data_IF_659483235832
#
_entry.id   IF_659483235832
#
_cell.length_a   1.000
_cell.length_b   1.000
_cell.length_c   1.000
_cell.angle_alpha   90.00
_cell.angle_beta   90.00
_cell.angle_gamma   90.00
#
_symmetry.space_group_name_H-M   'P 1'
#
loop_
_entity.id
_entity.type
_entity.pdbx_description
1 polymer ?
#
# COMPACT_ATOMS: atom_id res chain seq x y z
N UNK A 1 -19.09 23.06 -66.03
CA UNK A 1 -19.02 21.95 -65.34
C UNK A 1 -18.29 22.07 -64.28
N UNK A 2 -18.62 23.18 -63.10
CA UNK A 2 -19.47 23.22 -62.35
C UNK A 2 -19.97 22.02 -61.36
N UNK A 3 -18.92 21.94 -60.05
CA UNK A 3 -19.26 23.04 -58.88
C UNK A 3 -18.67 22.52 -57.39
N UNK A 4 -18.32 23.42 -56.80
CA UNK A 4 -18.87 23.94 -55.08
C UNK A 4 -18.08 22.95 -54.03
N UNK A 5 -17.15 23.33 -53.24
CA UNK A 5 -17.68 23.97 -52.05
C UNK A 5 -18.24 23.04 -50.94
N UNK A 6 -17.18 23.12 -49.95
CA UNK A 6 -18.08 23.19 -48.40
C UNK A 6 -17.03 23.10 -47.42
N UNK A 7 -16.44 24.42 -46.76
CA UNK A 7 -16.48 24.68 -45.47
C UNK A 7 -17.49 24.69 -44.29
N UNK A 8 -17.28 24.18 -43.37
CA UNK A 8 -17.90 23.93 -42.22
C UNK A 8 -17.27 24.56 -40.72
N UNK A 9 -17.68 25.74 -40.43
CA UNK A 9 -17.64 26.59 -39.30
C UNK A 9 -18.74 26.05 -38.30
N UNK A 10 -18.65 25.83 -37.42
CA UNK A 10 -19.62 26.17 -36.09
C UNK A 10 -18.71 26.47 -35.28
N UNK A 11 -19.76 27.62 -34.38
CA UNK A 11 -19.02 28.15 -33.08
C UNK A 11 -20.56 28.20 -32.26
N UNK A 12 -20.06 28.42 -31.24
CA UNK A 12 -21.07 28.70 -29.71
C UNK A 12 -22.18 27.76 -29.12
N UNK A 13 -22.05 27.91 -28.12
CA UNK A 13 -23.16 27.21 -27.34
C UNK A 13 -23.09 27.38 -25.88
N UNK A 14 -22.81 28.15 -24.52
CA UNK A 14 -22.93 28.84 -23.28
C UNK A 14 -24.53 28.22 -23.17
N UNK A 15 -24.49 27.68 -22.11
CA UNK A 15 -25.73 28.02 -21.03
C UNK A 15 -25.44 26.97 -19.88
N UNK A 16 -25.61 27.91 -18.75
CA UNK A 16 -26.27 27.40 -17.39
C UNK A 16 -27.55 27.01 -17.39
N UNK A 17 -28.27 26.31 -16.84
CA UNK A 17 -28.81 26.09 -15.45
C UNK A 17 -29.14 24.37 -14.51
N UNK A 18 -29.05 24.65 -13.05
CA UNK A 18 -29.16 23.24 -12.60
C UNK A 18 -29.91 22.36 -12.62
N UNK A 19 -29.82 21.44 -11.91
CA UNK A 19 -30.24 20.28 -11.28
C UNK A 19 -29.92 19.15 -10.14
N UNK A 20 -30.56 19.79 -8.61
CA UNK A 20 -30.87 18.80 -8.04
C UNK A 20 -30.20 17.24 -7.70
N UNK A 21 -29.98 17.51 -6.26
CA UNK A 21 -29.36 16.41 -5.63
C UNK A 21 -30.69 15.75 -4.93
N UNK A 22 -30.42 14.04 -4.80
CA UNK A 22 -30.57 12.94 -3.99
C UNK A 22 -30.34 12.65 -2.91
N UNK A 23 -30.59 12.95 -2.00
CA UNK A 23 -30.01 12.68 -0.18
C UNK A 23 -30.34 11.67 0.01
N UNK A 24 -29.83 10.48 0.09
CA UNK A 24 -29.98 9.28 1.08
C UNK A 24 -28.88 9.40 1.81
N UNK A 25 -29.64 9.45 3.48
CA UNK A 25 -29.14 8.83 4.05
C UNK A 25 -28.75 7.28 4.12
N UNK A 26 -27.73 6.70 4.77
CA UNK A 26 -27.26 5.66 4.52
C UNK A 26 -26.00 5.13 5.52
N UNK A 27 -26.16 5.48 6.74
CA UNK A 27 -25.09 5.22 8.11
C UNK A 27 -24.21 3.35 7.12
N UNK A 28 -23.08 3.86 7.07
CA UNK A 28 -22.27 2.47 7.14
C UNK A 28 -21.00 2.70 7.04
N UNK A 29 -20.54 2.54 8.91
CA UNK A 29 -19.08 2.66 9.09
C UNK A 29 -17.99 2.29 8.12
N UNK A 30 -17.29 3.32 7.15
CA UNK A 30 -16.09 3.04 6.58
C UNK A 30 -14.89 2.75 7.47
N UNK A 31 -14.23 2.01 7.95
CA UNK A 31 -13.52 0.97 8.34
C UNK A 31 -12.11 2.40 7.54
N UNK A 32 -11.69 2.80 8.32
CA UNK A 32 -10.52 3.55 7.81
C UNK A 32 -9.44 2.90 6.70
N UNK A 33 -9.54 3.06 5.70
CA UNK A 33 -9.11 2.43 4.92
C UNK A 33 -7.70 3.31 4.75
N UNK A 34 -6.49 2.32 5.23
CA UNK A 34 -4.73 2.96 5.20
C UNK A 34 -4.94 2.71 4.00
N UNK A 35 -4.62 4.44 3.34
CA UNK A 35 -4.06 4.31 2.10
C UNK A 35 -2.81 3.50 2.05
N UNK A 36 -2.30 2.80 1.36
CA UNK A 36 -1.11 2.43 1.27
C UNK A 36 0.04 3.19 0.01
N UNK A 37 0.74 3.72 0.33
CA UNK A 37 1.60 4.24 -0.82
C UNK A 37 2.25 3.31 -1.15
N UNK A 38 2.24 3.89 -2.99
CA UNK A 38 2.97 2.84 -3.80
C UNK A 38 4.29 3.06 -3.44
N UNK A 39 5.12 2.57 -3.17
CA UNK A 39 6.34 2.80 -2.78
C UNK A 39 7.23 3.54 -4.71
N UNK A 40 7.08 2.38 -5.61
CA UNK A 40 7.12 2.75 -7.05
C UNK A 40 6.83 3.95 -7.95
N UNK A 41 5.59 4.43 -7.06
CA UNK A 41 5.02 5.81 -8.10
C UNK A 41 4.25 6.19 -6.93
N UNK A 42 4.65 6.71 -6.11
CA UNK A 42 4.51 8.04 -4.75
C UNK A 42 5.70 8.61 -4.51
N UNK A 43 5.70 9.33 -5.82
CA UNK A 43 7.11 9.82 -6.11
C UNK A 43 6.71 11.38 -4.73
N UNK A 44 7.10 11.73 -3.91
CA UNK A 44 7.26 12.15 -2.95
C UNK A 44 8.40 13.28 -3.33
N UNK A 45 8.35 13.78 -4.82
CA UNK A 45 9.29 14.56 -5.76
C UNK A 45 8.88 16.12 -5.25
N UNK A 46 10.24 16.56 -4.96
CA UNK A 46 10.22 18.15 -4.52
C UNK A 46 10.22 19.08 -5.72
N UNK A 47 10.31 19.62 -6.46
CA UNK A 47 11.01 20.29 -7.54
C UNK A 47 11.94 21.06 -7.07
N UNK A 48 12.96 21.16 -7.71
CA UNK A 48 14.10 22.25 -7.71
C UNK A 48 14.41 22.64 -9.10
N UNK A 49 15.02 23.98 -8.76
CA UNK A 49 14.94 24.76 -10.18
C UNK A 49 16.85 25.28 -9.98
N UNK A 50 17.02 25.02 -11.30
CA UNK A 50 18.38 24.86 -11.60
C UNK A 50 18.58 26.29 -12.78
N UNK A 51 19.82 27.05 -12.41
CA UNK A 51 20.03 28.54 -13.80
C UNK A 51 21.60 27.52 -14.07
N UNK A 52 21.72 27.22 -15.07
CA UNK A 52 22.50 27.01 -16.14
C UNK A 52 22.82 27.88 -17.13
N UNK A 53 23.96 28.65 -17.07
CA UNK A 53 23.83 29.95 -18.48
C UNK A 53 22.54 31.19 -17.94
N UNK A 54 22.35 31.29 -19.41
CA UNK A 54 21.33 32.30 -19.67
C UNK A 54 19.69 31.33 -19.37
N UNK A 55 19.85 29.96 -19.36
CA UNK A 55 18.18 29.07 -18.85
C UNK A 55 18.10 28.39 -17.60
N UNK A 56 16.45 28.78 -17.17
CA UNK A 56 16.13 28.35 -16.11
C UNK A 56 15.41 27.00 -16.14
N UNK A 57 16.03 25.65 -15.73
CA UNK A 57 15.32 24.54 -15.80
C UNK A 57 14.53 23.86 -14.05
N UNK A 58 13.24 24.17 -14.53
CA UNK A 58 12.63 23.30 -13.38
C UNK A 58 12.10 21.47 -13.23
N UNK A 59 12.81 20.84 -12.39
CA UNK A 59 12.70 19.48 -12.36
C UNK A 59 12.16 18.96 -11.14
N UNK A 60 12.00 17.22 -11.42
CA UNK A 60 11.85 16.58 -10.04
C UNK A 60 13.21 16.55 -9.87
N UNK A 61 13.34 15.80 -8.46
CA UNK A 61 14.36 15.92 -7.42
C UNK A 61 14.81 14.27 -7.70
N UNK A 62 13.41 13.42 -7.76
CA UNK A 62 13.73 11.61 -7.40
C UNK A 62 14.95 11.04 -7.89
N UNK A 63 15.01 11.64 -9.68
CA UNK A 63 15.59 10.71 -10.42
C UNK A 63 17.39 11.32 -10.41
N UNK A 64 17.67 12.70 -9.74
CA UNK A 64 18.77 13.24 -9.54
C UNK A 64 19.33 12.12 -8.13
N UNK A 65 18.18 12.14 -7.17
CA UNK A 65 18.64 11.67 -6.43
C UNK A 65 18.74 9.80 -6.53
N UNK A 66 18.49 9.20 -6.99
CA UNK A 66 18.81 7.65 -7.59
C UNK A 66 19.78 7.42 -8.55
N UNK A 67 19.99 8.57 -9.44
CA UNK A 67 21.29 8.39 -10.30
C UNK A 67 22.29 8.60 -9.89
N UNK A 68 22.80 9.75 -9.10
CA UNK A 68 23.67 10.09 -8.81
C UNK A 68 23.91 10.52 -7.46
N UNK A 69 24.23 9.66 -6.15
CA UNK A 69 24.01 10.02 -4.86
C UNK A 69 25.18 11.35 -4.77
N UNK A 70 26.59 11.48 -5.63
CA UNK A 70 27.47 12.31 -5.46
C UNK A 70 26.70 13.62 -5.48
N UNK A 71 26.33 13.99 -6.71
CA UNK A 71 25.71 15.24 -6.88
C UNK A 71 24.65 15.21 -6.13
N UNK A 72 23.74 14.57 -5.74
CA UNK A 72 22.74 14.75 -4.75
C UNK A 72 23.28 15.51 -3.42
N UNK A 73 24.49 15.03 -3.06
CA UNK A 73 25.05 15.39 -1.85
C UNK A 73 25.57 16.70 -1.97
N UNK A 74 26.75 17.42 -3.19
CA UNK A 74 26.98 18.33 -3.79
C UNK A 74 26.25 19.73 -4.21
N UNK A 75 24.83 19.28 -3.94
CA UNK A 75 24.39 20.10 -4.69
C UNK A 75 22.90 20.15 -3.29
N UNK A 76 22.98 19.87 -2.35
CA UNK A 76 21.84 19.62 -1.04
C UNK A 76 20.83 19.23 -1.39
N UNK A 77 20.54 18.01 -2.56
CA UNK A 77 19.12 17.73 -3.04
C UNK A 77 18.08 16.83 -2.08
N UNK A 78 19.28 15.81 -1.04
CA UNK A 78 17.94 15.68 -0.32
C UNK A 78 17.66 16.46 0.79
N UNK A 79 18.30 17.37 1.16
CA UNK A 79 17.29 18.43 2.18
C UNK A 79 16.54 19.08 1.72
N UNK A 80 16.06 18.97 0.42
CA UNK A 80 14.87 19.67 -0.17
C UNK A 80 13.52 18.78 0.40
N UNK A 81 14.04 17.09 0.24
CA UNK A 81 13.15 16.18 0.61
C UNK A 81 12.27 16.06 2.09
N UNK A 82 13.37 16.50 3.12
CA UNK A 82 13.45 16.16 4.43
C UNK A 82 12.78 17.12 4.72
N UNK A 83 12.37 18.36 4.44
CA UNK A 83 12.02 19.93 4.94
C UNK A 83 10.34 19.70 4.51
N UNK A 84 10.17 19.01 2.99
CA UNK A 84 8.73 18.65 2.70
C UNK A 84 7.97 17.87 3.57
N UNK A 85 8.42 17.26 4.52
CA UNK A 85 8.00 16.15 5.55
C UNK A 85 7.53 17.00 6.70
N UNK A 86 8.52 17.81 7.13
CA UNK A 86 8.15 18.29 8.83
C UNK A 86 7.69 19.26 8.47
N UNK A 87 6.93 20.10 7.56
CA UNK A 87 5.82 21.12 7.16
C UNK A 87 4.23 21.08 7.13
N UNK A 88 4.17 19.62 7.26
CA UNK A 88 2.79 18.99 7.09
C UNK A 88 1.95 19.60 8.78
N UNK A 89 3.02 19.83 9.61
CA UNK A 89 2.55 20.08 11.06
C UNK A 89 2.15 21.69 11.02
N UNK A 90 2.96 22.56 10.19
CA UNK A 90 2.70 23.98 10.23
C UNK A 90 2.57 24.93 9.00
N UNK A 91 1.27 24.83 8.59
CA UNK A 91 0.95 25.37 7.11
C UNK A 91 1.50 26.68 6.91
N UNK A 92 2.63 27.12 7.36
CA UNK A 92 3.40 29.03 7.30
C UNK A 92 4.59 28.09 5.98
N UNK A 93 4.81 27.06 5.83
CA UNK A 93 6.52 27.00 5.71
C UNK A 93 6.26 26.70 4.03
N UNK A 94 4.88 26.24 3.18
CA UNK A 94 4.95 26.07 1.93
C UNK A 94 5.61 27.29 1.31
N UNK A 95 5.17 28.56 1.81
CA UNK A 95 5.53 29.26 0.81
C UNK A 95 6.73 30.52 0.95
N UNK A 96 7.91 29.76 1.44
CA UNK A 96 9.05 29.90 1.90
C UNK A 96 10.46 29.09 0.61
N UNK A 97 9.91 28.17 0.01
CA UNK A 97 10.58 27.16 -0.86
C UNK A 97 10.18 27.13 -2.28
N UNK A 98 8.93 27.78 -2.71
CA UNK A 98 8.60 28.24 -3.93
C UNK A 98 9.53 29.82 -4.26
N UNK A 99 10.42 28.53 -4.81
CA UNK A 99 10.89 30.19 -5.95
C UNK A 99 11.81 30.79 -5.48
N UNK A 100 12.92 30.72 -4.25
CA UNK A 100 13.91 31.63 -3.55
C UNK A 100 15.09 30.73 -4.04
N UNK A 101 15.13 29.66 -3.92
CA UNK A 101 16.67 28.79 -4.22
C UNK A 101 16.46 28.65 -5.04
N UNK A 102 17.40 28.84 -6.53
CA UNK A 102 17.98 28.48 -7.61
C UNK A 102 19.25 27.88 -7.65
N UNK A 103 19.54 26.92 -8.10
CA UNK A 103 20.72 26.46 -7.77
C UNK A 103 22.04 26.56 -9.28
N UNK A 104 22.91 27.49 -8.98
CA UNK A 104 23.59 27.94 -10.41
C UNK A 104 24.88 26.75 -10.37
N UNK A 105 24.48 26.51 -12.26
CA UNK A 105 25.64 25.21 -12.68
C UNK A 105 26.57 26.25 -13.41
N UNK A 106 27.35 26.78 -13.34
CA UNK A 106 28.42 27.39 -13.64
C UNK A 106 28.86 27.37 -14.72
N UNK A 107 29.24 25.65 -14.81
CA UNK A 107 30.45 25.22 -15.47
C UNK A 107 29.20 23.57 -16.54
N UNK A 108 28.40 24.05 -16.57
CA UNK A 108 27.38 23.25 -17.69
C UNK A 108 27.06 24.19 -18.64
N UNK A 109 26.85 23.59 -20.23
CA UNK A 109 26.19 23.94 -21.13
C UNK A 109 24.39 23.81 -20.95
N UNK A 110 24.20 25.21 -21.21
CA UNK A 110 22.28 24.81 -20.81
C UNK A 110 22.35 23.69 -21.65
N UNK A 111 22.63 23.81 -22.93
CA UNK A 111 21.94 22.56 -24.10
C UNK A 111 22.74 20.97 -23.77
N UNK A 112 24.16 21.09 -23.16
CA UNK A 112 24.32 19.60 -22.74
C UNK A 112 23.31 18.83 -21.42
N UNK A 113 22.74 20.22 -20.32
CA UNK A 113 22.21 20.10 -19.16
C UNK A 113 20.75 19.87 -19.87
N UNK A 114 20.34 20.55 -20.51
CA UNK A 114 19.01 19.75 -21.46
C UNK A 114 19.47 18.35 -21.78
N UNK A 115 19.96 18.06 -22.60
CA UNK A 115 20.19 16.62 -23.34
C UNK A 115 20.50 15.83 -22.23
N UNK A 116 21.14 16.01 -20.84
CA UNK A 116 20.89 15.11 -19.78
C UNK A 116 19.63 15.21 -19.07
N UNK A 117 18.62 16.09 -19.23
CA UNK A 117 17.23 15.76 -18.61
C UNK A 117 16.15 15.28 -19.57
N UNK A 118 16.79 15.25 -21.19
CA UNK A 118 15.72 14.19 -22.21
C UNK A 118 16.00 12.96 -21.33
N UNK A 119 16.92 12.49 -20.92
CA UNK A 119 17.23 11.37 -20.13
C UNK A 119 16.77 10.77 -19.22
N UNK A 120 16.80 11.95 -18.41
CA UNK A 120 16.01 11.40 -17.27
C UNK A 120 14.93 12.13 -16.89
N UNK A 121 14.33 12.49 -17.91
CA UNK A 121 12.82 12.67 -17.94
C UNK A 121 12.70 12.91 -19.65
N UNK A 122 12.22 11.42 -19.59
CA UNK A 122 12.12 11.41 -21.35
C UNK A 122 10.64 11.93 -21.27
N UNK A 123 10.30 12.97 -22.72
CA UNK A 123 9.21 13.61 -22.56
C UNK A 123 7.92 12.45 -23.63
N UNK A 124 8.76 11.72 -24.55
CA UNK A 124 8.15 10.61 -24.99
C UNK A 124 8.04 9.31 -24.80
N UNK A 125 6.39 9.06 -24.36
CA UNK A 125 6.97 7.61 -24.10
C UNK A 125 6.98 6.51 -24.54
N UNK A 126 8.00 6.52 -25.64
CA UNK A 126 8.65 5.81 -26.20
C UNK A 126 9.81 4.50 -25.30
N UNK A 127 9.11 3.33 -26.24
CA UNK A 127 10.47 2.63 -25.12
C UNK A 127 12.14 3.02 -25.47
N UNK A 128 12.55 3.66 -26.06
CA UNK A 128 13.61 4.19 -26.25
C UNK A 128 14.10 5.85 -26.84
N UNK A 129 14.75 6.10 -26.09
CA UNK A 129 15.35 7.52 -26.00
C UNK A 129 16.02 7.88 -27.51
N UNK A 130 15.23 8.55 -28.18
CA UNK A 130 15.77 9.02 -29.48
C UNK A 130 16.52 10.55 -28.91
N UNK A 131 17.52 10.32 -29.37
CA UNK A 131 19.06 11.38 -29.52
C UNK A 131 19.83 11.35 -30.81
N UNK A 132 20.48 12.36 -30.79
CA UNK A 132 21.44 12.16 -31.97
C UNK A 132 22.58 11.91 -31.37
N UNK A 133 23.92 11.53 -32.31
CA UNK A 133 25.04 11.02 -31.92
C UNK A 133 26.27 12.25 -30.81
N UNK A 134 25.28 13.15 -31.43
CA UNK A 134 26.03 14.47 -30.64
C UNK A 134 25.77 15.21 -29.31
N UNK A 135 23.91 14.47 -28.75
CA UNK A 135 23.41 14.56 -27.94
C UNK A 135 24.19 13.95 -26.79
N UNK A 136 24.10 12.14 -27.37
CA UNK A 136 24.84 11.22 -26.56
C UNK A 136 26.15 11.64 -26.02
N UNK A 137 26.73 12.32 -26.93
CA UNK A 137 28.35 12.30 -26.75
C UNK A 137 28.39 13.53 -25.62
N UNK A 138 27.23 14.73 -25.56
CA UNK A 138 26.58 15.50 -24.37
C UNK A 138 26.35 15.25 -23.11
N UNK A 139 25.59 14.06 -23.23
CA UNK A 139 24.99 13.49 -22.22
C UNK A 139 26.26 12.43 -21.52
N UNK A 140 27.35 12.02 -22.64
CA UNK A 140 28.29 11.27 -22.11
C UNK A 140 29.08 12.00 -20.77
N UNK A 141 29.44 13.59 -21.21
CA UNK A 141 29.69 14.26 -21.23
C UNK A 141 29.59 14.85 -19.53
N UNK A 142 28.77 15.40 -19.45
CA UNK A 142 28.19 15.55 -18.47
C UNK A 142 27.51 14.38 -17.14
N UNK A 143 27.32 13.25 -17.77
CA UNK A 143 27.50 12.00 -17.27
C UNK A 143 28.61 11.47 -16.20
N UNK A 144 29.89 11.71 -16.91
CA UNK A 144 31.12 11.60 -16.74
C UNK A 144 31.37 12.98 -15.55
N UNK A 145 31.40 13.75 -15.94
CA UNK A 145 31.69 15.06 -14.97
C UNK A 145 30.69 15.06 -13.33
N UNK A 146 30.15 14.87 -13.59
CA UNK A 146 28.74 14.72 -12.20
C UNK A 146 28.51 13.64 -11.53
N UNK A 147 29.12 11.77 -12.36
CA UNK A 147 29.29 11.10 -11.80
C UNK A 147 27.88 10.41 -11.80
N UNK A 148 26.89 10.52 -12.87
CA UNK A 148 25.65 9.87 -13.17
C UNK A 148 26.23 8.18 -14.08
N UNK A 149 26.45 7.60 -13.24
CA UNK A 149 27.58 6.33 -14.01
C UNK A 149 26.27 5.25 -14.47
N UNK A 150 24.96 4.97 -14.30
CA UNK A 150 24.30 4.53 -15.40
C UNK A 150 24.18 5.28 -16.06
N UNK A 151 23.70 6.50 -16.55
CA UNK A 151 23.75 7.32 -17.43
C UNK A 151 24.74 6.96 -18.51
N UNK A 152 25.95 7.49 -17.65
CA UNK A 152 27.31 7.29 -19.04
C UNK A 152 27.05 5.78 -19.43
N UNK A 153 27.04 4.67 -19.04
CA UNK A 153 26.84 3.53 -19.36
C UNK A 153 26.02 3.07 -20.26
N UNK A 154 24.82 4.02 -20.06
CA UNK A 154 23.87 3.35 -21.31
C UNK A 154 24.17 4.74 -22.88
N UNK A 155 24.90 5.80 -22.29
CA UNK A 155 25.10 6.63 -23.57
C UNK A 155 26.13 5.97 -24.23
N UNK A 156 27.35 5.29 -23.65
CA UNK A 156 28.38 4.34 -24.33
C UNK A 156 27.70 3.14 -25.38
N UNK A 157 26.61 2.64 -24.61
CA UNK A 157 25.95 1.15 -25.09
C UNK A 157 25.09 1.98 -26.29
N UNK A 158 24.78 3.12 -26.56
CA UNK A 158 23.64 3.54 -27.05
C UNK A 158 24.83 4.57 -28.53
N UNK A 159 25.98 4.77 -27.90
CA UNK A 159 27.01 5.18 -28.95
C UNK A 159 28.15 4.27 -30.23
N UNK A 160 28.02 3.27 -29.11
CA UNK A 160 28.49 1.90 -29.92
C UNK A 160 27.12 1.06 -30.74
N UNK A 161 26.04 1.55 -30.41
CA UNK A 161 24.69 0.87 -31.09
C UNK A 161 25.02 1.49 -32.84
N UNK A 162 25.04 2.86 -32.15
CA UNK A 162 24.58 3.73 -33.56
C UNK A 162 25.75 3.78 -34.59
N UNK A 163 27.29 3.49 -33.99
CA UNK A 163 28.61 3.03 -35.11
C UNK A 163 28.81 4.58 -36.06
N UNK A 164 28.35 5.60 -35.23
CA UNK A 164 28.57 6.99 -35.38
C UNK A 164 29.61 7.72 -35.51
N UNK A 165 30.37 7.12 -34.39
CA UNK A 165 31.57 7.87 -34.37
C UNK A 165 32.82 7.68 -35.34
N UNK A 166 33.32 9.02 -35.43
CA UNK A 166 34.90 8.74 -35.89
C UNK A 166 35.50 8.49 -35.50
N UNK A 167 36.31 7.60 -36.37
CA UNK A 167 37.93 7.27 -35.64
C UNK A 167 38.59 8.91 -34.77
N UNK A 168 39.00 10.03 -35.15
CA UNK A 168 39.41 11.19 -34.37
C UNK A 168 38.21 11.06 -32.89
N UNK A 169 37.01 10.66 -33.11
CA UNK A 169 36.04 11.55 -31.94
C UNK A 169 35.96 10.45 -31.16
N UNK A 170 36.37 9.08 -31.59
CA UNK A 170 36.81 7.71 -30.62
C UNK A 170 38.11 7.86 -29.94
N UNK A 171 38.96 7.99 -30.41
CA UNK A 171 40.21 8.40 -29.69
C UNK A 171 39.87 9.49 -28.67
N UNK A 172 39.68 10.97 -29.26
CA UNK A 172 39.46 12.10 -27.99
C UNK A 172 38.69 12.15 -26.96
N UNK A 173 37.18 11.33 -27.34
CA UNK A 173 36.20 10.94 -26.38
C UNK A 173 37.02 9.64 -25.40
N UNK A 174 37.53 8.76 -26.02
CA UNK A 174 38.06 7.25 -25.35
C UNK A 174 39.30 7.91 -24.19
N UNK A 175 39.90 9.31 -24.96
CA UNK A 175 40.79 9.53 -23.52
C UNK A 175 40.36 10.51 -22.66
N UNK A 176 39.26 11.30 -22.68
CA UNK A 176 38.57 12.17 -21.76
C UNK A 176 37.79 11.42 -21.18
N UNK A 177 36.93 10.34 -21.71
CA UNK A 177 35.77 9.46 -20.68
C UNK A 177 36.60 8.30 -20.33
N UNK A 178 37.59 8.27 -19.96
CA UNK A 178 38.59 7.07 -19.77
C UNK A 178 38.07 5.79 -20.52
N UNK A 179 38.13 5.37 -21.85
CA UNK A 179 37.27 4.07 -22.13
C UNK A 179 38.47 3.61 -22.59
N UNK A 180 38.54 2.36 -22.85
CA UNK A 180 40.36 2.15 -23.28
C UNK A 180 39.82 1.26 -24.92
N UNK A 181 38.68 0.81 -24.85
CA UNK A 181 38.39 -0.27 -26.50
C UNK A 181 38.10 1.03 -27.81
N UNK A 182 37.87 2.22 -27.28
CA UNK A 182 37.41 3.46 -28.13
C UNK A 182 38.97 4.21 -28.78
N UNK A 183 39.77 3.96 -27.64
CA UNK A 183 40.79 4.62 -28.20
C UNK A 183 42.01 3.85 -28.90
N UNK A 184 41.80 2.19 -28.75
CA UNK A 184 42.25 1.12 -29.85
C UNK A 184 41.60 1.08 -30.79
N UNK A 185 40.69 1.17 -30.81
CA UNK A 185 39.60 0.93 -32.28
C UNK A 185 39.91 2.31 -32.80
N UNK A 186 39.83 3.22 -32.44
CA UNK A 186 40.06 4.78 -33.17
C UNK A 186 41.62 5.14 -34.06
N UNK A 187 42.42 4.40 -32.52
CA UNK A 187 43.80 4.49 -33.17
C UNK A 187 44.17 3.30 -34.58
N UNK A 188 43.53 2.05 -34.07
CA UNK A 188 43.85 1.04 -35.19
C UNK A 188 43.35 1.68 -36.82
N UNK A 189 42.25 1.96 -36.66
CA UNK A 189 41.06 2.55 -37.79
C UNK A 189 42.15 3.88 -38.50
N UNK A 190 42.03 4.56 -37.49
CA UNK A 190 43.21 5.59 -37.74
C UNK A 190 44.82 5.41 -38.51
N UNK A 191 45.60 4.16 -37.94
CA UNK A 191 46.42 3.89 -38.62
C UNK A 191 45.97 2.98 -39.78
N UNK A 192 44.70 1.66 -40.09
CA UNK A 192 44.51 1.60 -41.14
C UNK A 192 43.95 2.38 -42.71
N UNK A 193 43.22 3.64 -42.04
CA UNK A 193 42.58 4.42 -42.96
C UNK A 193 43.61 5.08 -44.36
N UNK A 194 43.36 5.08 -45.44
CA UNK A 194 44.00 5.14 -46.42
C UNK A 194 44.20 6.86 -46.71
N UNK A 195 43.06 7.73 -46.08
CA UNK A 195 43.30 8.76 -46.25
C UNK A 195 43.97 9.13 -45.03
N UNK A 196 44.95 10.39 -44.82
CA UNK A 196 45.90 10.82 -44.49
C UNK A 196 45.12 12.52 -43.39
N UNK A 197 46.02 11.92 -42.17
CA UNK A 197 45.79 12.88 -41.20
C UNK A 197 45.43 14.67 -41.56
N UNK A 198 44.62 15.17 -41.76
CA UNK A 198 44.59 16.44 -41.70
C UNK A 198 45.38 17.53 -40.58
N UNK A 199 45.78 18.71 -40.64
CA UNK A 199 45.93 19.53 -40.02
C UNK A 199 44.92 19.81 -38.69
N UNK A 200 43.40 19.68 -39.31
CA UNK A 200 42.61 19.96 -38.27
C UNK A 200 42.38 18.60 -36.96
N UNK A 201 42.55 17.70 -37.78
CA UNK A 201 42.28 16.44 -37.00
C UNK A 201 43.63 16.12 -36.04
N UNK A 202 44.99 16.59 -37.03
CA UNK A 202 46.08 16.62 -35.82
C UNK A 202 46.09 17.09 -34.76
N UNK A 203 45.62 18.60 -34.56
CA UNK A 203 44.64 19.51 -33.82
C UNK A 203 44.01 18.32 -32.84
N UNK A 204 42.84 18.29 -33.24
CA UNK A 204 42.03 17.60 -32.57
C UNK A 204 42.51 16.50 -31.75
N UNK A 205 43.51 15.70 -32.30
CA UNK A 205 44.48 14.22 -31.89
C UNK A 205 44.93 14.90 -30.57
N UNK A 206 45.84 15.93 -31.03
CA UNK A 206 46.88 16.22 -30.02
C UNK A 206 46.36 17.53 -28.36
N UNK A 207 45.27 17.62 -28.64
CA UNK A 207 44.80 18.35 -28.14
C UNK A 207 45.17 18.27 -26.26
N UNK A 208 45.11 16.72 -26.43
CA UNK A 208 46.15 16.53 -24.50
C UNK A 208 47.61 16.34 -24.80
N UNK A 209 47.74 16.24 -25.99
CA UNK A 209 49.22 15.46 -26.07
C UNK A 209 50.42 15.50 -27.60
N UNK A 210 50.88 16.50 -27.55
CA UNK A 210 51.46 17.35 -28.84
C UNK A 210 52.34 16.23 -29.60
N UNK A 211 52.23 14.59 -29.44
CA UNK A 211 52.95 13.35 -29.92
C UNK A 211 51.85 12.09 -30.63
N UNK A 212 50.59 12.35 -30.38
CA UNK A 212 49.30 11.44 -30.79
C UNK A 212 49.36 11.25 -32.39
N UNK A 213 49.35 12.35 -33.14
CA UNK A 213 49.15 12.40 -34.95
C UNK A 213 50.59 11.65 -34.99
N UNK A 214 51.73 12.37 -34.58
CA UNK A 214 53.01 11.84 -35.03
C UNK A 214 53.54 10.61 -34.70
N UNK A 215 53.15 10.03 -33.57
CA UNK A 215 53.10 8.28 -33.60
C UNK A 215 52.51 7.92 -34.58
N UNK A 216 51.23 8.34 -34.44
CA UNK A 216 50.16 7.39 -35.68
C UNK A 216 50.58 7.46 -37.17
N UNK A 217 51.24 8.55 -37.50
CA UNK A 217 52.16 8.70 -38.68
C UNK A 217 53.25 7.63 -38.72
N UNK A 218 54.31 7.26 -37.67
CA UNK A 218 55.70 6.59 -37.66
C UNK A 218 54.43 5.40 -37.66
N UNK A 219 53.39 5.18 -37.35
CA UNK A 219 52.57 3.61 -37.17
C UNK A 219 52.66 2.85 -38.49
N UNK A 220 51.45 4.31 -39.22
CA UNK A 220 51.36 4.26 -40.64
C UNK A 220 52.61 3.51 -41.79
N UNK A 221 53.98 4.85 -41.38
CA UNK A 221 54.99 4.27 -42.12
C UNK A 221 55.80 3.06 -41.63
N UNK A 222 55.65 2.10 -41.04
CA UNK A 222 56.17 1.26 -39.89
C UNK A 222 55.23 -0.06 -40.79
N UNK A 223 53.59 -0.03 -40.85
CA UNK A 223 52.45 -0.60 -41.73
C UNK A 223 52.53 -0.86 -42.85
N UNK A 224 53.32 0.27 -43.72
CA UNK A 224 53.29 0.51 -44.93
C UNK A 224 55.01 -0.51 -45.60
N UNK A 225 56.08 -0.28 -44.57
CA UNK A 225 57.18 -0.56 -45.13
C UNK A 225 57.28 -2.45 -44.67
N UNK A 226 56.48 -2.90 -43.48
CA UNK A 226 55.93 -4.34 -43.39
C UNK A 226 55.10 -5.15 -44.08
N UNK A 227 54.49 -4.67 -45.11
CA UNK A 227 53.13 -4.39 -45.60
C UNK A 227 51.98 -5.41 -44.85
N UNK A 228 51.91 -4.93 -43.82
CA UNK A 228 51.25 -5.43 -42.31
C UNK A 228 49.84 -4.49 -42.71
N UNK A 229 48.58 -5.93 -43.57
CA UNK A 229 47.44 -5.59 -43.55
C UNK A 229 46.05 -6.00 -42.60
N UNK A 230 47.08 -7.07 -41.59
CA UNK A 230 45.66 -7.36 -40.84
C UNK A 230 45.79 -6.49 -39.38
N UNK A 231 44.31 -6.10 -39.18
CA UNK A 231 44.16 -5.20 -37.98
C UNK A 231 44.43 -5.47 -36.47
N UNK A 232 44.91 -6.65 -36.47
CA UNK A 232 45.23 -7.35 -35.13
C UNK A 232 47.01 -7.21 -34.80
N UNK A 233 47.35 -7.07 -36.33
CA UNK A 233 49.36 -6.93 -35.88
C UNK A 233 49.02 -5.56 -35.71
N UNK A 234 48.37 -5.05 -36.51
CA UNK A 234 48.35 -2.86 -36.58
C UNK A 234 48.01 -2.80 -34.55
N UNK A 235 46.91 -3.26 -34.34
CA UNK A 235 46.85 -3.40 -32.85
C UNK A 235 47.55 -3.40 -31.66
N UNK A 236 48.32 -5.38 -32.03
CA UNK A 236 49.67 -5.39 -31.05
C UNK A 236 50.32 -4.11 -30.97
N UNK A 237 50.57 -3.61 -32.43
CA UNK A 237 51.76 -2.29 -32.01
C UNK A 237 51.14 -0.91 -32.18
N UNK A 238 49.75 -0.73 -31.94
CA UNK A 238 49.35 0.22 -31.71
C UNK A 238 49.27 0.25 -29.66
N UNK A 239 49.60 -0.85 -29.09
CA UNK A 239 49.31 -1.02 -27.62
C UNK A 239 50.67 -1.00 -26.95
N UNK A 240 51.63 -1.71 -27.82
CA UNK A 240 53.19 -1.62 -27.21
C UNK A 240 53.09 0.11 -27.37
N UNK A 241 52.83 0.54 -28.37
CA UNK A 241 53.20 2.31 -28.63
C UNK A 241 52.95 3.32 -27.24
N UNK A 242 51.24 2.82 -26.92
CA UNK A 242 50.63 3.65 -26.50
C UNK A 242 50.56 2.60 -24.95
N UNK A 243 51.10 2.06 -24.10
CA UNK A 243 51.08 1.15 -23.45
C UNK A 243 50.57 2.13 -22.13
N UNK A 244 51.53 2.91 -21.80
CA UNK A 244 51.50 3.83 -20.53
C UNK A 244 50.24 4.15 -20.31
N UNK A 245 50.00 4.79 -21.71
CA UNK A 245 48.40 5.57 -21.73
C UNK A 245 47.59 5.00 -21.64
N UNK A 246 47.49 3.93 -22.07
CA UNK A 246 46.16 2.77 -22.39
C UNK A 246 46.07 2.31 -20.72
N UNK A 247 47.40 1.72 -19.71
CA UNK A 247 47.65 1.46 -18.45
C UNK A 247 46.59 3.04 -18.06
N UNK A 248 47.14 4.29 -18.04
CA UNK A 248 46.61 5.29 -17.31
C UNK A 248 45.05 5.13 -17.47
N UNK A 249 44.62 4.88 -18.62
CA UNK A 249 43.38 4.85 -19.08
C UNK A 249 42.74 4.25 -18.56
N UNK A 250 42.83 2.76 -18.38
CA UNK A 250 42.63 1.15 -17.65
C UNK A 250 42.10 1.52 -16.55
N UNK A 251 43.14 2.25 -15.63
CA UNK A 251 43.35 2.68 -14.18
C UNK A 251 41.80 3.89 -14.18
N UNK A 252 41.40 4.48 -14.91
CA UNK A 252 40.14 5.07 -14.93
C UNK A 252 39.15 4.43 -14.91
N UNK A 253 39.11 4.11 -16.03
CA UNK A 253 37.92 3.06 -16.86
C UNK A 253 37.39 1.85 -15.55
N UNK A 254 38.75 1.51 -14.73
CA UNK A 254 38.45 0.87 -13.69
C UNK A 254 37.86 1.09 -12.41
N UNK A 255 38.24 2.30 -12.20
CA UNK A 255 37.53 3.34 -11.01
C UNK A 255 36.26 3.59 -11.57
N UNK A 256 35.47 4.21 -12.36
CA UNK A 256 34.47 3.85 -12.74
C UNK A 256 33.77 2.84 -12.54
N UNK A 257 34.09 1.33 -13.30
CA UNK A 257 33.24 0.22 -13.05
C UNK A 257 33.02 -0.47 -11.35
N UNK A 258 33.98 0.33 -10.78
CA UNK A 258 33.59 -0.09 -8.85
C UNK A 258 33.07 0.62 -8.56
N UNK A 259 32.55 2.07 -8.58
CA UNK A 259 31.46 3.04 -7.94
C UNK A 259 30.47 2.50 -8.90
N UNK A 260 30.47 2.07 -10.22
CA UNK A 260 28.94 1.24 -10.62
C UNK A 260 28.45 -0.15 -9.56
N UNK A 261 29.64 -0.91 -9.97
CA UNK A 261 29.06 -2.24 -8.96
C UNK A 261 28.91 -1.97 -7.62
N UNK A 262 29.61 -0.86 -6.67
CA UNK A 262 29.09 -0.55 -5.55
C UNK A 262 27.77 0.37 -5.30
N UNK A 263 27.10 0.74 -6.36
CA UNK A 263 26.00 1.61 -6.45
C UNK A 263 25.13 0.27 -6.59
N UNK A 264 25.66 -0.35 -7.44
CA UNK A 264 24.89 -1.76 -7.53
C UNK A 264 24.18 -2.44 -6.41
N UNK A 265 25.54 -2.80 -5.96
CA UNK A 265 25.34 -3.30 -4.41
C UNK A 265 24.29 -2.79 -3.32
N UNK A 266 24.34 -1.36 -3.45
CA UNK A 266 23.86 -0.18 -1.99
C UNK A 266 22.40 -0.86 -2.91
N UNK A 267 21.64 -0.25 -4.09
CA UNK A 267 20.56 -0.15 -4.58
C UNK A 267 19.68 -2.32 -4.14
N UNK A 268 20.53 -2.91 -4.84
CA UNK A 268 20.14 -4.50 -4.40
C UNK A 268 20.04 -4.60 -2.78
N UNK A 269 20.77 -4.24 -1.79
CA UNK A 269 20.60 -4.47 -0.49
C UNK A 269 19.61 -3.80 0.33
N UNK A 270 19.33 -2.15 -0.29
CA UNK A 270 18.08 -1.51 -0.17
C UNK A 270 16.89 -2.30 -0.69
N UNK A 271 16.99 -2.71 -1.87
CA UNK A 271 15.70 -3.50 -2.54
C UNK A 271 14.90 -4.66 -1.16
N UNK A 272 16.18 -5.16 -1.27
CA UNK A 272 16.59 -6.39 0.19
C UNK A 272 16.15 -6.11 1.60
N UNK A 273 16.20 -5.08 2.22
CA UNK A 273 15.72 -4.59 3.25
C UNK A 273 14.79 -4.13 3.36
N UNK A 274 14.10 -3.39 1.99
CA UNK A 274 12.68 -2.79 2.11
C UNK A 274 12.03 -3.90 1.82
N UNK A 275 11.90 -5.02 1.02
CA UNK A 275 11.31 -6.06 0.74
C UNK A 275 11.51 -7.10 2.19
N UNK A 276 12.60 -7.08 3.55
CA UNK A 276 12.52 -7.71 4.39
C UNK A 276 11.62 -7.20 5.30
N UNK A 277 11.58 -6.02 5.31
CA UNK A 277 10.38 -4.68 6.04
C UNK A 277 8.89 -5.22 6.15
N UNK A 278 8.57 -5.32 4.60
CA UNK A 278 7.95 -5.13 4.13
C UNK A 278 6.92 -7.22 4.30
N UNK A 279 7.51 -7.69 4.75
CA UNK A 279 7.79 -9.28 4.83
C UNK A 279 7.36 -9.15 5.86
N UNK A 280 8.15 -8.51 6.99
CA UNK A 280 7.87 -8.87 8.46
C UNK A 280 6.71 -7.89 8.59
N UNK A 281 6.39 -6.84 8.28
CA UNK A 281 4.92 -6.33 8.58
C UNK A 281 4.01 -7.48 7.86
N UNK A 282 3.92 -7.49 7.04
CA UNK A 282 3.20 -8.61 6.41
C UNK A 282 2.58 -9.87 7.46
N UNK A 283 3.76 -10.49 7.59
CA UNK A 283 3.88 -11.59 8.79
C UNK A 283 2.78 -10.75 10.20
N UNK A 284 3.24 -9.39 10.66
CA UNK A 284 2.92 -8.97 11.95
C UNK A 284 1.58 -8.62 11.90
N UNK A 285 0.76 -8.42 10.02
CA UNK A 285 -0.14 -7.94 10.10
C UNK A 285 -1.11 -9.50 10.27
N UNK A 286 -0.73 -10.69 9.80
CA UNK A 286 -1.39 -11.81 9.56
C UNK A 286 -1.31 -12.20 10.97
N UNK A 287 -0.51 -12.30 11.87
CA UNK A 287 -0.40 -11.98 13.53
C UNK A 287 -1.92 -11.78 14.01
N UNK A 288 -1.70 -10.21 13.67
CA UNK A 288 -2.73 -9.41 14.54
C UNK A 288 -4.50 -9.82 14.03
N UNK A 289 -4.37 -10.30 12.67
CA UNK A 289 -5.33 -11.15 11.94
C UNK A 289 -6.12 -12.32 12.90
N UNK A 290 -5.06 -12.72 12.91
CA UNK A 290 -5.13 -14.34 13.83
C UNK A 290 -5.61 -14.62 15.29
N UNK A 291 -5.15 -13.30 16.01
CA UNK A 291 -5.04 -13.01 17.50
C UNK A 291 -6.57 -12.05 17.29
N UNK A 292 -7.20 -11.19 16.40
CA UNK A 292 -8.33 -10.57 16.39
C UNK A 292 -9.59 -11.60 16.12
N UNK A 293 -9.00 -13.01 15.01
CA UNK A 293 -10.51 -13.79 14.92
C UNK A 293 -10.28 -14.55 16.08
N UNK A 294 -9.71 -14.83 16.93
CA UNK A 294 -9.34 -15.73 18.44
C UNK A 294 -10.05 -14.83 19.72
N UNK A 295 -10.21 -13.41 19.66
CA UNK A 295 -10.93 -12.58 20.24
C UNK A 295 -12.55 -12.95 20.28
N UNK A 296 -12.32 -12.51 18.61
CA UNK A 296 -14.40 -12.81 18.48
C UNK A 296 -14.55 -13.90 18.24
N UNK A 297 -14.06 -15.55 17.74
CA UNK A 297 -14.56 -16.53 18.49
C UNK A 297 -14.57 -16.81 20.17
N UNK A 298 -13.65 -16.52 20.39
CA UNK A 298 -13.77 -16.18 22.26
C UNK A 298 -15.02 -15.72 22.72
N UNK A 299 -14.95 -14.29 22.37
CA UNK A 299 -16.07 -13.44 22.55
C UNK A 299 -17.82 -13.93 22.10
N UNK A 300 -17.56 -14.34 21.22
CA UNK A 300 -19.09 -15.38 20.37
C UNK A 300 -19.82 -16.71 21.76
N UNK A 301 -18.50 -17.34 21.64
CA UNK A 301 -18.40 -18.32 23.12
C UNK A 301 -18.90 -17.73 24.06
N UNK A 302 -18.46 -16.58 24.41
CA UNK A 302 -18.57 -15.99 25.88
C UNK A 302 -20.34 -15.52 25.51
N UNK A 303 -20.54 -15.05 24.50
CA UNK A 303 -22.16 -14.87 24.61
C UNK A 303 -23.21 -16.10 24.57
N UNK A 304 -22.47 -16.62 23.84
CA UNK A 304 -23.38 -18.23 24.14
C UNK A 304 -23.62 -19.37 25.13
N UNK A 305 -22.57 -19.20 26.11
CA UNK A 305 -22.41 -19.46 27.25
C UNK A 305 -23.37 -18.42 28.16
N UNK A 306 -23.09 -17.20 28.13
CA UNK A 306 -24.19 -16.32 28.80
C UNK A 306 -25.61 -16.83 28.25
N UNK A 307 -25.95 -16.93 27.51
CA UNK A 307 -27.30 -17.12 26.50
C UNK A 307 -28.05 -18.57 26.93
N UNK A 308 -26.80 -19.40 27.20
CA UNK A 308 -27.24 -20.90 27.47
C UNK A 308 -27.92 -20.71 29.22
N UNK A 309 -26.91 -20.05 29.90
CA UNK A 309 -27.32 -19.58 31.46
C UNK A 309 -28.59 -18.79 31.63
N UNK A 310 -28.66 -18.03 30.74
CA UNK A 310 -30.04 -16.96 30.89
C UNK A 310 -30.98 -18.13 30.32
N UNK A 311 -31.14 -19.19 29.69
CA UNK A 311 -32.41 -19.78 29.35
C UNK A 311 -32.41 -21.04 30.10
N UNK A 312 -31.41 -21.67 30.85
CA UNK A 312 -31.54 -22.18 32.06
C UNK A 312 -31.77 -21.77 33.27
N UNK A 313 -31.58 -20.01 33.60
CA UNK A 313 -32.56 -19.58 34.93
C UNK A 313 -34.00 -19.34 34.24
N UNK A 314 -34.28 -19.10 33.01
CA UNK A 314 -35.99 -19.07 32.67
C UNK A 314 -36.13 -19.91 32.95
N UNK A 315 -35.98 -21.27 32.71
CA UNK A 315 -36.53 -23.04 32.90
C UNK A 315 -36.65 -23.41 34.50
N UNK A 316 -35.45 -22.60 34.79
CA UNK A 316 -35.80 -23.22 36.53
C UNK A 316 -36.89 -22.23 37.96
N UNK A 317 -36.59 -21.25 36.92
CA UNK A 317 -37.96 -20.30 37.32
C UNK A 317 -38.90 -20.62 36.87
N UNK A 318 -39.60 -21.02 35.52
CA UNK A 318 -40.63 -21.64 35.41
C UNK A 318 -40.86 -23.09 35.93
N UNK A 319 -40.03 -23.77 36.41
CA UNK A 319 -40.27 -24.77 37.40
C UNK A 319 -40.46 -24.69 38.90
N UNK A 320 -40.33 -23.39 39.10
CA UNK A 320 -40.50 -23.13 40.49
C UNK A 320 -41.83 -22.91 40.43
N UNK A 321 -42.55 -21.80 39.13
CA UNK A 321 -43.73 -21.39 39.47
C UNK A 321 -44.55 -22.38 39.23
N UNK A 322 -44.43 -23.50 38.36
CA UNK A 322 -45.02 -24.85 38.10
C UNK A 322 -45.32 -25.18 39.25
N UNK A 323 -44.33 -25.69 40.43
CA UNK A 323 -43.96 -26.36 41.77
C UNK A 323 -44.71 -25.30 42.72
N UNK A 324 -44.75 -23.72 42.98
CA UNK A 324 -45.54 -23.51 43.71
C UNK A 324 -47.07 -23.20 43.09
N UNK A 325 -47.40 -23.11 42.14
CA UNK A 325 -48.96 -23.53 41.59
C UNK A 325 -49.53 -25.00 41.67
N UNK A 326 -48.90 -25.91 41.99
CA UNK A 326 -49.02 -27.19 42.18
C UNK A 326 -49.34 -27.10 44.02
N UNK A 327 -48.45 -26.74 44.28
CA UNK A 327 -48.26 -26.80 46.20
C UNK A 327 -49.70 -26.06 46.42
N UNK A 328 -49.90 -24.73 45.58
CA UNK A 328 -51.22 -24.16 45.70
C UNK A 328 -52.75 -24.96 45.60
N UNK A 329 -52.55 -25.39 44.51
CA UNK A 329 -53.64 -26.21 43.91
C UNK A 329 -54.06 -27.43 44.95
N UNK A 330 -52.61 -27.93 45.81
CA UNK A 330 -52.96 -28.69 46.68
C UNK A 330 -53.19 -28.54 48.18
N UNK A 331 -52.85 -27.27 48.35
CA UNK A 331 -53.47 -26.81 49.53
C UNK A 331 -55.00 -26.29 49.78
N UNK A 332 -55.18 -25.72 48.36
CA UNK A 332 -56.78 -25.78 47.95
C UNK A 332 -57.39 -26.63 47.87
N UNK A 333 -57.39 -28.29 47.39
CA UNK A 333 -57.53 -29.35 47.51
C UNK A 333 -57.63 -29.62 49.17
N UNK A 334 -56.20 -29.92 49.90
CA UNK A 334 -56.76 -29.60 51.33
C UNK A 334 -57.88 -28.75 51.72
N UNK A 335 -57.83 -27.19 51.65
CA UNK A 335 -58.89 -26.68 52.18
C UNK A 335 -60.22 -27.09 51.81
N UNK A 336 -60.37 -27.31 50.52
CA UNK A 336 -62.19 -27.96 50.07
C UNK A 336 -62.29 -29.07 50.90
N UNK A 337 -61.27 -30.00 50.66
CA UNK A 337 -61.01 -31.35 51.37
C UNK A 337 -61.93 -31.51 52.84
N UNK A 338 -61.27 -30.56 53.81
CA UNK A 338 -61.72 -30.46 55.41
C UNK A 338 -62.78 -29.36 55.34
N UNK A 339 -63.28 -28.36 53.94
CA UNK A 339 -64.47 -27.96 53.92
C UNK A 339 -66.01 -28.90 54.00
N UNK A 340 -65.54 -29.60 52.89
CA UNK A 340 -66.22 -30.68 52.94
C UNK A 340 -66.58 -31.95 53.66
N UNK A 341 -64.80 -32.30 54.70
CA UNK A 341 -65.43 -33.04 56.17
C UNK A 341 -65.91 -32.51 56.50
N UNK A 342 -66.06 -31.06 57.12
CA UNK A 342 -66.60 -30.20 58.32
C UNK A 342 -68.72 -30.36 57.75
N UNK A 343 -68.99 -29.60 56.17
CA UNK A 343 -70.06 -30.33 55.92
C UNK A 343 -70.70 -31.45 56.04
N UNK A 344 -69.98 -32.45 55.87
CA UNK A 344 -70.41 -33.81 56.44
C UNK A 344 -70.70 -34.01 57.91
N UNK A 345 -69.80 -33.72 59.31
CA UNK A 345 -69.97 -33.86 60.46
C UNK A 345 -70.95 -32.63 60.61
N UNK A 346 -71.14 -31.25 60.11
CA UNK A 346 -72.60 -31.02 60.50
C UNK A 346 -74.04 -31.28 59.96
N UNK A 347 -74.25 -31.93 58.91
CA UNK A 347 -74.99 -32.74 58.18
C UNK A 347 -75.64 -33.92 58.91
N UNK A 348 -74.52 -34.67 60.05
CA UNK A 348 -74.44 -35.91 60.24
C UNK A 348 -74.95 -35.83 61.57
N UNK A 349 -74.32 -34.32 62.15
CA UNK A 349 -74.67 -33.70 63.54
C UNK A 349 -76.50 -33.05 63.29
N UNK A 350 -76.54 -32.93 62.50
CA UNK A 350 -78.23 -32.28 61.99
C UNK A 350 -79.03 -33.25 61.91
N UNK A 351 -78.55 -34.66 61.17
CA UNK A 351 -79.63 -35.57 61.06
C UNK A 351 -79.77 -36.65 62.95
N UNK A 352 -78.26 -36.42 63.29
CA UNK A 352 -78.42 -36.96 65.32
C UNK A 352 -78.99 -36.68 65.79
N UNK A 353 -79.88 -34.82 65.81
CA UNK A 353 -80.31 -33.67 66.36
C UNK A 353 -82.02 -34.07 65.70
N UNK A 354 -82.37 -34.44 64.39
CA UNK A 354 -83.41 -34.91 64.10
C UNK A 354 -83.90 -35.86 64.40
N UNK A 355 -82.95 -37.13 64.78
CA UNK A 355 -83.70 -38.25 65.07
C UNK A 355 -83.42 -38.31 66.95
N UNK A 356 -82.51 -37.40 67.24
CA UNK A 356 -82.97 -37.02 68.79
C UNK A 356 -84.38 -36.38 69.05
N UNK A 357 -84.65 -35.44 68.26
CA UNK A 357 -85.73 -35.06 68.37
C UNK A 357 -86.98 -35.64 67.68
N UNK A 358 -86.90 -36.85 66.57
CA UNK A 358 -88.11 -37.68 66.56
C UNK A 358 -88.22 -39.00 67.58
N UNK A 359 -86.84 -38.89 68.28
CA UNK A 359 -87.02 -39.87 69.02
C UNK A 359 -87.53 -39.58 70.54
N UNK A 360 -87.72 -38.40 70.46
CA UNK A 360 -88.15 -37.50 71.88
C UNK A 360 -89.77 -37.12 71.65
N UNK A 361 -89.97 -36.87 70.61
CA UNK A 361 -91.50 -36.92 70.15
C UNK A 361 -92.02 -38.87 70.00
N UNK A 362 -91.36 -39.57 70.35
CA UNK A 362 -91.97 -40.60 70.27
C UNK A 362 -92.43 -41.35 72.07
N UNK A 363 -90.94 -40.65 72.32
CA UNK A 363 -91.12 -41.18 73.83
C UNK A 363 -92.44 -40.20 74.52
N UNK A 364 -92.22 -39.07 74.47
CA UNK A 364 -93.89 -38.14 74.42
C UNK A 364 -94.82 -38.77 74.07
N UNK A 365 -95.14 -39.46 72.87
CA UNK A 365 -96.53 -40.13 71.94
C UNK A 365 -96.26 -41.43 73.06
N UNK A 366 -95.37 -41.94 73.52
CA UNK A 366 -95.53 -43.38 74.25
C UNK A 366 -95.84 -42.91 75.62
N UNK A 367 -95.78 -41.98 76.59
CA UNK A 367 -96.10 -41.43 77.41
C UNK A 367 -97.32 -41.21 77.33
N UNK A 368 -97.77 -40.53 76.19
CA UNK A 368 -99.09 -39.95 75.80
C UNK A 368 -100.30 -41.24 76.18
N UNK A 369 -99.72 -42.47 75.26
CA UNK A 369 -100.45 -43.83 75.55
C UNK A 369 -100.68 -44.24 76.78
N UNK A 370 -99.49 -44.22 77.43
CA UNK A 370 -99.44 -44.81 78.84
C UNK A 370 -100.20 -44.19 79.99
N UNK A 371 -100.56 -42.90 79.92
CA UNK A 371 -101.44 -42.22 80.91
C UNK A 371 -102.87 -42.82 80.12
N UNK A 372 -103.28 -42.65 78.93
CA UNK A 372 -104.63 -43.62 78.52
C UNK A 372 -104.89 -44.86 79.01
N UNK A 373 -103.76 -45.28 79.55
CA UNK A 373 -104.59 -46.92 79.26
C UNK A 373 -104.90 -46.98 81.15
N UNK A 374 -104.30 -46.14 81.75
CA UNK A 374 -104.74 -45.99 83.41
C UNK A 374 -106.19 -45.01 84.13
N UNK A 375 -106.64 -45.08 83.26
CA UNK A 375 -108.08 -44.57 83.47
C UNK A 375 -109.05 -45.01 82.92
N UNK A 376 -110.36 -45.89 83.24
CA UNK A 376 -111.30 -46.98 82.53
C UNK A 376 -110.65 -48.41 83.69
N UNK A 377 -110.76 -48.94 84.01
CA UNK A 377 -112.36 -49.10 85.09
C UNK A 377 -112.35 -49.81 86.46
N UNK A 378 -113.06 -48.46 87.39
CA UNK A 378 -113.38 -49.10 88.75
C UNK A 378 -114.98 -48.88 88.39
N UNK A 379 -115.75 -49.78 88.41
CA UNK A 379 -117.69 -49.61 89.13
C UNK A 379 -117.92 -48.93 90.20
N UNK A 380 -118.68 -48.40 90.65
CA UNK A 380 -119.60 -49.01 91.31
C UNK A 380 -120.93 -48.26 91.18
N UNK A 381 -122.32 -49.25 90.84
CA UNK A 381 -123.21 -50.00 91.80
C UNK A 381 -124.53 -49.43 92.05
N UNK A 382 -125.87 -49.56 91.71
CA UNK A 382 -126.82 -49.85 92.65
C UNK A 382 -128.15 -48.94 92.62
N UNK A 383 -129.43 -49.32 92.06
CA UNK A 383 -130.12 -49.14 92.92
C UNK A 383 -131.79 -48.74 91.78
N UNK A 384 -132.13 -49.69 91.51
CA UNK A 384 -133.71 -50.44 92.19
C UNK A 384 -135.08 -49.44 92.46
N UNK A 385 -135.94 -49.54 91.84
CA UNK A 385 -136.93 -49.54 92.52
C UNK A 385 -138.53 -48.33 91.48
N UNK A 386 -139.25 -49.58 90.83
CA UNK A 386 -140.80 -49.28 90.03
C UNK A 386 -141.21 -50.15 89.53
#
# INVERSE_FOLDING_TARGET
>A
MSSSTSAATFQVGSSLVPQEQPTLSGNSRKGKNRIIRDLSHYLESTFVVFEVGDRVFRTPTHRFIQESPSFTEAYGLRLYTELSDKTNALGSARQRLSDDHVIKLNDTRPDDFKCLLKVLYPLNLSMRISLTTEEWISVLCIATERGFFRIRQMAISELERLKSLSSIQKVCLGWEMGFTSWVIDGLVELVLRSATIDDDEAFDLDRNKFTTAYAIYRLRNWRIKHGMVYASSVKAKVEARFRNELEAIRAKELGYRFVDADSKRREESAIKEEAERQAQAALEAERREEEARKREEEERKKKEEKALEEERLRVEMKIREELERREQEEREQERQEEEREKRRIEEEEAQALARRREARAQHFQKQISSFKASLIVLKPFRNRGN
#
